data_IF_704365153249
#
_entry.id   IF_704365153249
#
_cell.length_a   1.000
_cell.length_b   1.000
_cell.length_c   1.000
_cell.angle_alpha   90.00
_cell.angle_beta   90.00
_cell.angle_gamma   90.00
#
_symmetry.space_group_name_H-M   'P 1'
#
loop_
_entity.id
_entity.type
_entity.pdbx_description
1 polymer ?
#
# COMPACT_ATOMS: atom_id res chain seq x y z
N UNK A 1 74.33 -32.41 -29.92
CA UNK A 1 73.11 -31.99 -29.40
C UNK A 1 72.29 -30.98 -30.82
N UNK A 2 71.13 -32.01 -30.95
CA UNK A 2 69.97 -31.10 -31.80
C UNK A 2 69.57 -29.87 -31.81
N UNK A 3 69.04 -29.06 -32.50
CA UNK A 3 68.11 -28.15 -32.17
C UNK A 3 66.96 -28.07 -31.58
N UNK A 4 66.17 -29.47 -31.84
CA UNK A 4 64.78 -29.65 -31.07
C UNK A 4 65.28 -30.18 -29.44
N UNK A 5 66.73 -31.19 -28.99
CA UNK A 5 67.78 -30.47 -27.99
C UNK A 5 67.34 -29.22 -26.93
N UNK A 6 68.58 -28.68 -27.69
CA UNK A 6 68.58 -27.06 -27.23
C UNK A 6 67.02 -26.31 -27.00
N UNK A 7 66.47 -26.73 -27.63
CA UNK A 7 64.96 -26.03 -27.25
C UNK A 7 64.60 -26.80 -26.45
N UNK A 8 64.50 -27.70 -25.73
CA UNK A 8 63.55 -28.65 -24.94
C UNK A 8 64.57 -28.18 -23.82
N UNK A 9 65.85 -27.95 -23.45
CA UNK A 9 66.78 -27.47 -22.42
C UNK A 9 66.60 -26.07 -22.02
N UNK A 10 66.52 -25.23 -22.91
CA UNK A 10 65.85 -23.70 -23.01
C UNK A 10 64.36 -23.78 -22.11
N UNK A 11 63.56 -24.42 -22.61
CA UNK A 11 62.03 -24.05 -22.12
C UNK A 11 62.01 -25.12 -20.75
N UNK A 12 62.94 -25.75 -20.35
CA UNK A 12 63.11 -26.28 -18.85
C UNK A 12 63.60 -25.27 -17.89
N UNK A 13 64.83 -24.31 -18.18
CA UNK A 13 65.65 -23.21 -17.75
C UNK A 13 64.37 -22.38 -17.06
N UNK A 14 63.79 -21.94 -18.54
CA UNK A 14 62.49 -21.20 -18.55
C UNK A 14 61.57 -21.36 -17.44
N UNK A 15 61.03 -22.65 -17.35
CA UNK A 15 60.04 -23.20 -16.69
C UNK A 15 60.51 -22.76 -15.04
N UNK A 16 62.14 -23.63 -14.45
CA UNK A 16 62.53 -23.51 -13.82
C UNK A 16 62.55 -21.85 -12.83
N UNK A 17 63.13 -21.22 -13.78
CA UNK A 17 63.15 -19.36 -13.43
C UNK A 17 62.03 -18.73 -13.09
N UNK A 18 60.65 -19.40 -13.68
CA UNK A 18 59.23 -18.85 -13.76
C UNK A 18 58.67 -19.25 -11.97
N UNK A 19 59.15 -20.73 -12.01
CA UNK A 19 58.96 -21.49 -11.14
C UNK A 19 59.57 -20.95 -9.53
N UNK A 20 60.59 -20.83 -9.34
CA UNK A 20 61.38 -20.14 -8.42
C UNK A 20 61.37 -18.34 -8.52
N UNK A 21 60.46 -17.53 -9.22
CA UNK A 21 60.45 -16.64 -9.28
C UNK A 21 58.94 -16.02 -8.92
N UNK A 22 58.00 -16.83 -9.24
CA UNK A 22 56.55 -16.37 -9.01
C UNK A 22 55.72 -15.96 -10.25
N UNK A 23 56.43 -15.90 -11.28
CA UNK A 23 56.14 -15.07 -12.61
C UNK A 23 54.97 -16.68 -12.96
N UNK A 24 54.42 -16.24 -13.12
CA UNK A 24 53.38 -16.78 -14.15
C UNK A 24 53.74 -16.52 -15.38
N UNK A 25 53.55 -17.28 -16.88
CA UNK A 25 53.64 -16.84 -18.14
C UNK A 25 52.48 -16.20 -18.54
N UNK A 26 52.43 -14.85 -18.21
CA UNK A 26 51.31 -14.36 -18.79
C UNK A 26 51.47 -14.30 -20.21
N UNK A 27 50.71 -15.30 -21.38
CA UNK A 27 50.99 -15.38 -22.83
C UNK A 27 50.11 -13.71 -22.81
N UNK A 28 51.05 -12.87 -23.32
CA UNK A 28 50.91 -11.35 -23.76
C UNK A 28 49.77 -11.83 -24.49
N UNK A 29 48.66 -11.09 -24.98
CA UNK A 29 47.45 -11.24 -26.05
C UNK A 29 48.24 -10.63 -27.10
N UNK A 30 48.17 -10.94 -28.16
CA UNK A 30 48.26 -10.80 -29.46
C UNK A 30 47.74 -8.84 -29.54
N UNK A 31 48.41 -8.01 -30.24
CA UNK A 31 47.05 -6.95 -30.91
C UNK A 31 46.10 -6.93 -31.04
N UNK A 32 46.03 -7.87 -32.08
CA UNK A 32 44.45 -8.97 -32.32
C UNK A 32 43.46 -8.79 -31.40
N UNK A 33 43.93 -10.09 -30.25
CA UNK A 33 43.07 -10.20 -29.37
C UNK A 33 42.93 -9.17 -28.80
N UNK A 34 44.22 -7.83 -28.07
CA UNK A 34 44.05 -6.81 -27.53
C UNK A 34 42.84 -6.17 -28.24
N UNK A 35 42.25 -5.94 -29.69
CA UNK A 35 41.48 -5.19 -30.33
C UNK A 35 40.05 -6.00 -29.93
N UNK A 36 40.14 -7.04 -30.32
CA UNK A 36 38.77 -8.25 -29.94
C UNK A 36 38.17 -7.78 -28.73
N UNK A 37 39.18 -7.56 -27.90
CA UNK A 37 38.31 -7.58 -26.67
C UNK A 37 37.92 -6.09 -25.97
N UNK A 38 38.86 -5.47 -26.38
CA UNK A 38 38.09 -3.72 -26.34
C UNK A 38 36.96 -3.98 -27.22
N UNK A 39 36.78 -4.46 -28.26
CA UNK A 39 35.40 -4.32 -29.03
C UNK A 39 34.11 -5.54 -28.07
N UNK A 40 34.67 -6.30 -27.36
CA UNK A 40 33.77 -6.85 -26.74
C UNK A 40 33.17 -6.60 -25.72
N UNK A 41 34.35 -5.96 -24.89
CA UNK A 41 33.93 -4.81 -23.35
C UNK A 41 33.49 -3.69 -23.93
N UNK A 42 33.47 -2.79 -25.44
CA UNK A 42 32.54 -2.10 -25.62
C UNK A 42 30.84 -2.69 -26.17
N UNK A 43 30.83 -3.39 -26.57
CA UNK A 43 29.31 -4.02 -26.72
C UNK A 43 28.88 -4.41 -25.09
N UNK A 44 29.26 -5.37 -24.53
CA UNK A 44 28.59 -5.62 -23.43
C UNK A 44 28.16 -4.44 -22.39
N UNK A 45 29.32 -3.01 -22.20
CA UNK A 45 28.95 -2.00 -21.68
C UNK A 45 27.90 -1.25 -22.43
N UNK A 46 27.87 -1.45 -23.34
CA UNK A 46 26.77 -0.66 -24.63
C UNK A 46 25.32 -1.24 -23.90
N UNK A 47 25.49 -2.51 -23.91
CA UNK A 47 24.03 -3.61 -23.90
C UNK A 47 23.75 -2.91 -22.36
N UNK A 48 25.00 -3.41 -21.17
CA UNK A 48 24.04 -2.84 -19.62
C UNK A 48 23.82 -1.65 -19.71
N UNK A 49 24.36 -0.71 -20.27
CA UNK A 49 23.56 1.05 -20.21
C UNK A 49 22.61 1.05 -21.00
N UNK A 50 22.05 0.22 -21.93
CA UNK A 50 20.85 0.23 -22.76
C UNK A 50 20.04 -0.39 -21.45
N UNK A 51 20.42 -1.64 -21.21
CA UNK A 51 19.24 -2.11 -20.38
C UNK A 51 19.43 -1.45 -19.11
N UNK A 52 20.25 -0.64 -18.52
CA UNK A 52 19.78 0.09 -17.77
C UNK A 52 18.99 1.79 -17.95
N UNK A 53 19.19 2.22 -19.43
CA UNK A 53 18.36 2.97 -19.55
C UNK A 53 16.78 2.68 -20.20
N UNK A 54 16.71 1.95 -20.48
CA UNK A 54 15.55 0.93 -20.60
C UNK A 54 14.32 0.59 -19.42
N UNK A 55 15.49 0.53 -18.53
CA UNK A 55 14.76 -0.23 -17.15
C UNK A 55 14.52 0.58 -16.56
N UNK A 56 14.92 1.71 -16.28
CA UNK A 56 14.79 3.43 -15.42
C UNK A 56 14.01 4.44 -16.77
N UNK A 57 13.62 4.26 -17.64
CA UNK A 57 12.18 4.94 -18.18
C UNK A 57 11.66 5.39 -17.59
N UNK A 58 10.83 6.86 -17.66
CA UNK A 58 9.83 7.24 -16.71
C UNK A 58 8.54 6.57 -16.75
N UNK A 59 8.24 5.79 -17.87
CA UNK A 59 7.43 4.95 -17.92
C UNK A 59 7.27 3.84 -16.97
N UNK A 60 8.80 3.57 -16.94
CA UNK A 60 9.04 2.26 -16.44
C UNK A 60 8.70 2.27 -14.62
N UNK A 61 9.40 3.29 -14.33
CA UNK A 61 9.25 3.95 -13.01
C UNK A 61 7.87 4.15 -12.58
N UNK A 62 7.12 5.13 -13.34
CA UNK A 62 5.79 5.19 -12.87
C UNK A 62 4.94 4.05 -12.54
N UNK A 63 5.25 2.90 -13.45
CA UNK A 63 4.36 1.45 -13.40
C UNK A 63 4.75 0.78 -12.12
N UNK A 64 5.70 0.58 -11.97
CA UNK A 64 6.16 0.57 -10.58
C UNK A 64 5.69 1.48 -9.34
N UNK A 65 5.62 2.40 -9.33
CA UNK A 65 5.13 3.44 -8.21
C UNK A 65 3.98 2.97 -8.33
N UNK A 66 3.03 3.07 -9.10
CA UNK A 66 1.26 2.68 -9.08
C UNK A 66 1.48 0.96 -8.43
N UNK A 67 2.36 -0.04 -8.89
CA UNK A 67 2.04 -1.02 -8.10
C UNK A 67 2.82 -1.00 -6.80
N UNK A 68 3.31 -0.42 -6.03
CA UNK A 68 3.50 0.06 -4.83
C UNK A 68 2.46 0.34 -4.28
N UNK A 69 1.91 1.81 -4.90
CA UNK A 69 0.68 2.32 -4.30
C UNK A 69 -0.21 1.16 -4.37
N UNK A 70 -0.63 0.65 -5.66
CA UNK A 70 -1.82 -0.41 -5.38
C UNK A 70 -1.47 -1.62 -4.25
N UNK A 71 -0.32 -1.66 -3.47
CA UNK A 71 0.28 -2.72 -2.52
C UNK A 71 -0.15 -1.99 -1.45
N UNK A 72 0.24 -0.56 -0.84
CA UNK A 72 -0.53 -0.51 0.03
C UNK A 72 -2.06 0.40 -0.14
N UNK A 73 -2.42 0.08 -0.82
CA UNK A 73 -4.01 0.42 -1.11
C UNK A 73 -4.58 -0.91 -1.47
N UNK A 74 -4.90 -1.55 -1.07
CA UNK A 74 -5.79 -2.84 -1.85
C UNK A 74 -6.75 -2.73 -1.75
N UNK A 75 -7.76 -3.34 -2.82
CA UNK A 75 -8.82 -4.02 -2.90
C UNK A 75 -9.64 -4.98 -2.31
N UNK A 76 -9.24 -5.44 -0.93
CA UNK A 76 -9.12 -6.26 -0.32
C UNK A 76 -11.16 -6.63 -0.05
N UNK A 77 -11.31 -7.79 -0.28
CA UNK A 77 -13.22 -8.01 0.50
C UNK A 77 -13.83 -7.07 -0.96
N UNK A 78 -13.71 -6.91 -1.90
CA UNK A 78 -14.47 -6.39 -3.21
C UNK A 78 -15.43 -6.73 -3.43
N UNK A 79 -16.13 -8.18 -3.39
CA UNK A 79 -17.14 -8.53 -3.58
C UNK A 79 -18.54 -7.64 -2.65
N UNK A 80 -17.46 -7.70 -1.60
CA UNK A 80 -18.98 -7.33 0.02
C UNK A 80 -18.45 -6.03 0.01
N UNK A 81 -17.57 -5.41 -0.47
CA UNK A 81 -17.57 -3.57 -0.76
C UNK A 81 -18.46 -3.33 -1.54
N UNK A 82 -18.37 -3.79 -2.70
CA UNK A 82 -19.45 -3.54 -3.86
C UNK A 82 -20.62 -3.79 -3.79
N UNK A 83 -20.86 -4.73 -3.42
CA UNK A 83 -22.74 -5.09 -2.77
C UNK A 83 -22.92 -4.01 -1.90
N UNK A 84 -22.28 -3.26 -0.79
CA UNK A 84 -22.86 -3.11 0.33
C UNK A 84 -22.68 -1.43 0.12
N UNK A 85 -21.59 -1.12 -0.87
CA UNK A 85 -21.84 0.32 -0.84
C UNK A 85 -23.06 0.82 -1.90
N UNK A 86 -23.20 -0.23 -2.85
CA UNK A 86 -24.62 -0.27 -4.00
C UNK A 86 -25.62 -0.30 -3.36
N UNK A 87 -25.75 -1.06 -2.26
CA UNK A 87 -27.07 -1.51 -1.27
C UNK A 87 -27.61 -0.11 -0.29
N UNK A 88 -26.51 0.52 0.17
CA UNK A 88 -26.27 1.78 0.89
C UNK A 88 -26.10 2.99 0.50
N UNK A 89 -25.93 2.75 -1.00
CA UNK A 89 -25.86 4.31 -1.60
C UNK A 89 -24.40 4.74 -0.86
N UNK A 90 -22.82 4.37 -1.22
CA UNK A 90 -21.92 4.83 -0.31
C UNK A 90 -20.88 4.65 -1.67
N UNK A 91 -20.26 5.82 -1.27
CA UNK A 91 -18.56 5.56 -2.32
C UNK A 91 -17.89 4.47 -1.75
N UNK A 92 -17.68 3.82 -2.28
CA UNK A 92 -16.50 2.35 -2.93
C UNK A 92 -15.30 2.63 -2.14
N UNK A 93 -14.95 3.91 -2.79
CA UNK A 93 -13.71 4.26 -2.67
C UNK A 93 -13.63 4.98 -0.91
N UNK A 94 -14.42 5.55 -0.59
CA UNK A 94 -15.35 5.93 0.77
C UNK A 94 -14.51 4.33 1.16
N UNK A 95 -15.81 3.86 1.29
CA UNK A 95 -15.53 2.21 2.11
C UNK A 95 -13.77 1.84 2.23
N UNK A 96 -13.12 1.78 1.52
CA UNK A 96 -11.93 1.38 1.25
C UNK A 96 -11.18 2.22 2.08
N UNK A 97 -11.18 3.18 1.60
CA UNK A 97 -10.51 4.39 2.58
C UNK A 97 -10.71 4.14 4.07
N UNK A 98 -11.88 3.82 4.93
CA UNK A 98 -12.47 3.70 6.17
C UNK A 98 -12.10 2.27 6.71
N UNK A 99 -11.79 1.21 5.56
CA UNK A 99 -11.50 -0.05 6.16
C UNK A 99 -9.58 -0.25 6.50
N UNK A 100 -9.34 0.79 5.26
CA UNK A 100 -8.00 0.69 5.38
C UNK A 100 -7.33 1.79 6.69
N UNK A 101 -8.17 2.59 7.09
CA UNK A 101 -7.74 3.49 8.29
C UNK A 101 -7.66 2.85 8.88
N UNK A 102 -8.92 2.12 9.46
CA UNK A 102 -8.97 1.46 10.67
C UNK A 102 -8.55 0.34 10.86
N UNK A 103 -8.25 -0.62 10.07
CA UNK A 103 -7.81 -1.92 10.36
C UNK A 103 -6.78 -2.34 9.30
N UNK A 104 -6.39 -1.51 8.26
CA UNK A 104 -5.14 -2.21 6.89
C UNK A 104 -5.70 -3.15 7.21
N UNK A 105 -6.50 -3.68 6.71
CA UNK A 105 -7.70 -4.90 5.88
C UNK A 105 -7.43 -5.87 7.01
N UNK A 106 -7.38 -5.52 8.28
CA UNK A 106 -6.96 -7.06 9.52
C UNK A 106 -8.36 -7.50 9.87
N UNK A 107 -9.05 -8.55 9.56
CA UNK A 107 -10.35 -8.88 9.97
C UNK A 107 -10.44 -8.96 11.25
N UNK A 108 -9.36 -9.89 11.64
CA UNK A 108 -8.99 -9.86 13.44
C UNK A 108 -8.92 -8.48 14.55
N UNK A 109 -8.84 -7.79 13.73
CA UNK A 109 -8.17 -6.52 14.49
C UNK A 109 -9.56 -5.95 15.65
N UNK A 110 -8.64 -5.85 16.98
CA UNK A 110 -9.14 -5.07 17.87
C UNK A 110 -8.69 -4.34 18.49
N UNK A 111 -9.18 -2.79 18.51
CA UNK A 111 -8.76 -2.29 19.78
C UNK A 111 -8.86 -1.86 21.03
N UNK A 112 -8.42 -1.61 21.98
CA UNK A 112 -7.94 -1.27 23.08
C UNK A 112 -9.53 -0.81 23.42
N UNK A 113 -10.37 -0.01 22.92
CA UNK A 113 -11.75 0.64 23.00
C UNK A 113 -13.08 -0.70 22.98
N UNK A 114 -12.30 -1.86 22.47
CA UNK A 114 -13.11 -2.81 22.57
C UNK A 114 -13.52 -2.77 20.08
N UNK A 115 -13.23 -1.82 19.84
CA UNK A 115 -13.56 -2.34 18.33
C UNK A 115 -13.32 -3.08 17.82
N UNK A 116 -14.05 -3.68 16.25
CA UNK A 116 -13.55 -5.12 16.57
C UNK A 116 -14.17 -5.11 14.41
N UNK A 117 -13.32 -5.79 14.20
CA UNK A 117 -12.91 -6.02 12.68
C UNK A 117 -12.77 -5.25 11.69
N UNK A 118 -12.88 -5.19 10.41
CA UNK A 118 -12.33 -4.72 9.57
C UNK A 118 -12.60 -3.22 9.36
N UNK A 119 -13.52 -2.61 9.75
CA UNK A 119 -14.52 -1.24 10.57
C UNK A 119 -14.64 -1.06 11.24
N UNK A 120 -13.77 -1.64 12.07
CA UNK A 120 -13.60 -0.70 13.46
C UNK A 120 -15.09 -0.72 14.36
N UNK A 121 -16.27 -1.40 13.61
CA UNK A 121 -17.45 -1.06 14.68
C UNK A 121 -17.41 -1.63 16.47
N UNK A 122 -17.90 -0.57 17.02
CA UNK A 122 -17.64 -1.68 18.79
C UNK A 122 -19.27 -1.64 18.73
N UNK A 123 -18.80 -2.72 19.76
CA UNK A 123 -20.31 -3.60 20.42
C UNK A 123 -21.54 -2.91 20.74
N UNK A 124 -21.27 -1.34 21.59
CA UNK A 124 -22.74 -0.54 21.43
C UNK A 124 -23.29 -0.11 19.62
N UNK A 125 -22.13 0.43 18.89
CA UNK A 125 -22.28 0.69 17.95
C UNK A 125 -22.90 -0.56 17.03
N UNK A 126 -22.88 -1.58 17.58
CA UNK A 126 -23.33 -2.69 16.91
C UNK A 126 -24.83 -3.36 16.62
N UNK A 127 -25.02 -2.90 18.24
CA UNK A 127 -26.25 -3.22 18.78
C UNK A 127 -26.98 -1.77 18.54
N UNK A 128 -26.94 -0.80 18.33
CA UNK A 128 -27.59 0.30 17.64
C UNK A 128 -27.71 0.01 16.33
N UNK A 129 -26.65 -0.75 15.70
CA UNK A 129 -27.13 -1.03 13.97
C UNK A 129 -27.71 -1.98 14.08
N UNK A 130 -27.84 -2.81 14.76
CA UNK A 130 -28.65 -3.89 14.55
C UNK A 130 -30.27 -4.03 14.64
N UNK A 131 -30.99 -2.72 15.32
CA UNK A 131 -32.09 -2.20 15.81
C UNK A 131 -32.66 -1.17 14.34
N UNK A 132 -31.65 -0.68 13.99
CA UNK A 132 -31.60 0.27 12.36
C UNK A 132 -31.88 -0.39 11.24
N UNK A 133 -30.96 -0.85 11.06
CA UNK A 133 -30.46 -1.91 9.58
C UNK A 133 -31.31 -2.16 8.89
N UNK A 134 -32.18 -2.04 7.66
CA UNK A 134 -33.15 -2.22 7.13
C UNK A 134 -33.56 -3.78 6.82
N UNK A 135 -34.63 -4.75 6.79
CA UNK A 135 -34.73 -6.21 6.34
C UNK A 135 -33.81 -6.76 7.00
N UNK A 136 -32.82 -6.38 8.08
CA UNK A 136 -32.04 -7.52 8.21
C UNK A 136 -32.48 -7.81 9.98
N UNK A 137 -32.97 -9.24 10.27
CA UNK A 137 -33.32 -9.63 11.47
C UNK A 137 -32.93 -10.75 11.92
N UNK A 138 -31.29 -11.05 11.43
CA UNK A 138 -30.51 -11.90 11.90
C UNK A 138 -30.25 -11.36 13.29
N UNK A 139 -30.34 -12.64 14.13
CA UNK A 139 -29.51 -12.85 15.27
C UNK A 139 -28.31 -12.44 15.36
N UNK A 140 -27.44 -11.32 14.95
CA UNK A 140 -26.05 -11.53 15.15
C UNK A 140 -25.36 -11.29 16.82
N UNK A 141 -24.50 -12.25 16.71
CA UNK A 141 -23.48 -11.85 18.30
C UNK A 141 -22.40 -11.08 17.85
N UNK A 142 -21.82 -10.37 18.64
CA UNK A 142 -20.67 -9.46 18.63
C UNK A 142 -19.43 -10.42 17.95
N UNK A 143 -19.06 -11.32 17.78
CA UNK A 143 -18.30 -12.17 17.69
C UNK A 143 -18.75 -12.13 15.86
N UNK A 144 -19.52 -12.14 15.74
CA UNK A 144 -19.77 -12.00 14.10
C UNK A 144 -19.20 -10.27 13.38
N UNK A 145 -18.55 -9.64 14.45
CA UNK A 145 -17.93 -8.78 13.77
C UNK A 145 -16.30 -8.91 13.36
N UNK A 146 -16.34 -10.27 13.63
CA UNK A 146 -14.55 -10.53 12.74
C UNK A 146 -14.88 -11.46 11.38
N UNK A 147 -16.53 -12.03 11.21
CA UNK A 147 -16.79 -11.61 10.07
C UNK A 147 -16.66 -10.50 8.75
N UNK A 148 -16.15 -10.89 7.34
CA UNK A 148 -15.72 -9.73 6.86
C UNK A 148 -16.77 -9.40 5.74
N UNK A 149 -18.09 -10.31 5.53
CA UNK A 149 -19.20 -9.79 5.10
C UNK A 149 -19.75 -8.85 6.38
N UNK A 150 -20.16 -9.66 7.40
CA UNK A 150 -20.75 -8.66 8.66
C UNK A 150 -20.46 -7.43 8.91
N UNK A 151 -18.54 -7.74 9.02
CA UNK A 151 -18.61 -6.02 9.41
C UNK A 151 -18.11 -5.39 8.35
N UNK A 152 -18.57 -5.44 6.91
CA UNK A 152 -18.71 -4.63 5.91
C UNK A 152 -19.92 -4.11 5.55
N UNK A 153 -20.85 -4.79 5.86
CA UNK A 153 -22.15 -4.60 5.87
C UNK A 153 -22.63 -3.48 6.61
N UNK A 154 -22.47 -3.89 8.06
CA UNK A 154 -22.68 -3.02 9.05
C UNK A 154 -21.82 -1.74 9.57
N UNK A 155 -20.58 -1.63 8.68
CA UNK A 155 -20.22 -0.47 8.75
C UNK A 155 -20.56 0.62 7.79
N UNK A 156 -20.77 -0.33 6.47
CA UNK A 156 -21.14 0.68 5.68
C UNK A 156 -22.51 1.25 5.40
N UNK A 157 -23.39 0.18 6.22
CA UNK A 157 -24.60 1.03 6.65
C UNK A 157 -24.52 2.23 7.79
N UNK A 158 -23.37 2.13 8.59
CA UNK A 158 -23.41 2.78 9.55
C UNK A 158 -22.66 4.41 9.22
N UNK A 159 -21.49 4.16 7.53
CA UNK A 159 -21.32 5.86 6.64
C UNK A 159 -22.60 5.98 6.77
N UNK A 160 -23.48 5.12 5.59
CA UNK A 160 -24.50 5.93 5.19
C UNK A 160 -25.38 6.12 6.19
N UNK A 161 -25.77 5.98 7.16
CA UNK A 161 -26.53 6.19 8.23
C UNK A 161 -26.18 7.90 8.65
N UNK A 162 -24.78 8.21 9.19
CA UNK A 162 -23.85 9.24 8.98
C UNK A 162 -24.17 10.07 7.89
N UNK A 163 -23.72 9.91 6.73
CA UNK A 163 -23.87 10.41 5.30
C UNK A 163 -25.32 11.26 5.78
N UNK A 164 -26.14 10.78 5.62
CA UNK A 164 -27.98 10.87 5.69
C UNK A 164 -28.14 11.81 7.08
N UNK A 165 -27.41 11.71 8.14
CA UNK A 165 -27.52 12.25 9.49
C UNK A 165 -27.42 13.83 9.04
N UNK A 166 -26.04 13.94 8.53
CA UNK A 166 -25.23 15.19 8.42
C UNK A 166 -24.98 15.76 6.69
N UNK A 167 -26.06 15.37 5.99
CA UNK A 167 -26.40 16.18 4.85
C UNK A 167 -25.52 15.91 3.77
N UNK A 168 -24.94 14.55 4.15
CA UNK A 168 -23.53 14.68 2.71
C UNK A 168 -22.58 15.03 3.38
N UNK A 169 -22.10 15.65 4.08
CA UNK A 169 -21.14 16.62 4.66
C UNK A 169 -20.20 15.33 4.93
N UNK A 170 -19.25 15.23 4.53
CA UNK A 170 -18.06 13.84 4.42
C UNK A 170 -17.68 13.92 5.98
N UNK A 171 -17.08 14.92 5.70
CA UNK A 171 -15.91 15.90 6.91
C UNK A 171 -16.61 15.50 8.34
N UNK A 172 -17.92 15.97 8.12
CA UNK A 172 -18.49 15.94 9.66
C UNK A 172 -18.79 14.56 9.77
N UNK A 173 -19.81 13.25 8.87
CA UNK A 173 -19.94 12.19 8.90
C UNK A 173 -18.45 11.21 9.18
N UNK A 174 -17.45 11.85 9.00
CA UNK A 174 -16.40 10.79 9.31
C UNK A 174 -16.15 11.56 10.47
N UNK A 175 -15.63 12.68 11.25
CA UNK A 175 -15.81 12.94 12.28
C UNK A 175 -16.62 12.06 13.21
N UNK A 176 -18.17 12.08 12.74
CA UNK A 176 -19.01 11.49 13.98
C UNK A 176 -19.00 9.55 13.93
N UNK A 177 -18.22 9.32 12.72
CA UNK A 177 -17.55 7.91 12.97
C UNK A 177 -16.86 7.37 13.85
N UNK A 178 -15.85 8.17 13.84
CA UNK A 178 -14.35 8.24 14.70
C UNK A 178 -14.96 8.42 16.34
N UNK A 179 -15.40 9.16 16.63
CA UNK A 179 -15.71 10.75 17.76
C UNK A 179 -16.86 10.33 18.51
N UNK A 180 -17.82 9.60 17.36
CA UNK A 180 -19.63 8.88 17.51
C UNK A 180 -20.09 10.77 17.60
N UNK A 181 -21.52 10.30 17.39
CA UNK A 181 -22.26 11.05 15.96
C UNK A 181 -22.68 12.34 17.52
N UNK A 182 -23.12 11.59 18.79
CA UNK A 182 -23.63 12.39 19.93
C UNK A 182 -22.36 13.66 20.43
N UNK A 183 -21.18 13.55 19.82
CA UNK A 183 -20.10 14.52 20.41
C UNK A 183 -19.77 15.22 19.35
N UNK A 184 -20.11 14.65 17.39
CA UNK A 184 -20.62 15.77 17.17
C UNK A 184 -21.65 17.19 16.83
N UNK A 185 -22.86 16.24 17.65
CA UNK A 185 -23.80 17.36 17.32
C UNK A 185 -23.69 18.34 18.20
N UNK A 186 -22.79 18.15 19.42
CA UNK A 186 -22.89 18.56 20.64
C UNK A 186 -21.11 19.51 19.84
N UNK A 187 -20.49 19.26 19.01
CA UNK A 187 -19.57 20.71 18.18
C UNK A 187 -20.44 21.20 17.27
N UNK A 188 -21.26 20.63 16.57
CA UNK A 188 -21.81 21.62 15.85
C UNK A 188 -23.16 22.63 16.13
N UNK A 189 -23.41 22.64 17.40
CA UNK A 189 -23.67 22.97 18.25
C UNK A 189 -22.99 24.37 19.02
N UNK A 190 -21.61 24.43 18.58
CA UNK A 190 -21.01 25.12 19.59
C UNK A 190 -20.21 26.25 18.40
N UNK A 191 -20.46 27.73 18.69
CA UNK A 191 -20.16 28.43 17.07
C UNK A 191 -18.97 28.56 17.13
N UNK A 192 -17.84 28.17 18.24
CA UNK A 192 -16.37 27.86 17.90
C UNK A 192 -15.77 26.62 17.17
N UNK A 193 -17.00 25.79 16.86
CA UNK A 193 -16.51 24.25 16.08
C UNK A 193 -17.15 24.89 14.63
N UNK A 194 -18.53 24.97 14.46
CA UNK A 194 -19.52 25.34 13.77
C UNK A 194 -19.77 26.99 13.63
N UNK A 195 -19.97 27.11 12.45
CA UNK A 195 -20.59 28.77 12.21
C UNK A 195 -21.88 28.39 11.73
N UNK A 196 -22.48 26.96 11.15
CA UNK A 196 -23.27 27.42 10.34
C UNK A 196 -24.52 26.04 10.50
N UNK A 197 -23.64 25.36 11.89
CA UNK A 197 -24.15 24.08 12.33
C UNK A 197 -24.60 22.61 11.65
N UNK A 198 -23.71 22.80 10.64
CA UNK A 198 -23.55 21.71 9.67
C UNK A 198 -22.17 21.05 9.26
N UNK A 199 -21.33 22.43 8.71
CA UNK A 199 -19.88 22.10 8.57
C UNK A 199 -18.73 22.10 10.05
N UNK A 200 -17.91 21.46 10.49
CA UNK A 200 -17.28 21.41 11.42
C UNK A 200 -16.40 22.06 10.83
N UNK A 201 -15.88 23.32 11.12
CA UNK A 201 -14.64 24.49 11.06
C UNK A 201 -12.99 23.83 12.14
N UNK A 202 -13.68 23.27 13.38
CA UNK A 202 -12.51 23.03 14.35
C UNK A 202 -13.39 21.59 14.82
N UNK A 203 -12.86 20.87 14.52
CA UNK A 203 -12.42 19.24 15.21
C UNK A 203 -11.64 18.95 16.23
N UNK A 204 -12.81 19.17 17.79
CA UNK A 204 -11.50 19.79 19.36
C UNK A 204 -10.89 18.20 19.59
N UNK A 205 -10.94 17.06 18.85
CA UNK A 205 -10.33 15.81 19.00
C UNK A 205 -9.33 15.84 18.21
N UNK A 206 -8.03 15.84 18.43
CA UNK A 206 -6.59 15.39 17.59
C UNK A 206 -6.62 14.17 16.56
N UNK A 207 -7.31 13.60 17.44
CA UNK A 207 -7.34 12.05 16.92
C UNK A 207 -8.25 11.85 16.06
N UNK A 208 -9.35 12.29 16.16
CA UNK A 208 -10.29 12.65 15.11
C UNK A 208 -10.35 13.54 14.22
N UNK A 209 -9.67 14.09 14.15
CA UNK A 209 -9.36 15.36 13.13
C UNK A 209 -7.97 14.85 12.12
N UNK A 210 -6.96 13.75 12.83
CA UNK A 210 -6.72 13.12 11.62
C UNK A 210 -6.63 12.03 11.66
N UNK A 211 -7.87 11.42 11.74
CA UNK A 211 -8.48 10.18 11.27
C UNK A 211 -9.39 10.70 10.08
N UNK A 212 -9.93 12.24 10.34
CA UNK A 212 -10.61 12.40 8.86
C UNK A 212 -9.42 12.78 8.23
N UNK A 213 -8.50 13.48 7.59
CA UNK A 213 -7.70 13.93 7.39
C UNK A 213 -7.08 12.47 6.19
N UNK A 214 -6.80 11.21 7.36
CA UNK A 214 -6.19 9.95 6.95
C UNK A 214 -7.44 9.24 6.33
N UNK A 215 -8.40 9.74 6.17
CA UNK A 215 -9.30 9.00 5.47
C UNK A 215 -9.59 9.22 3.88
N UNK A 216 -9.63 11.18 4.14
CA UNK A 216 -10.11 11.97 2.97
C UNK A 216 -8.65 11.30 1.77
N UNK A 217 -7.24 11.82 2.19
CA UNK A 217 -6.09 11.10 1.91
C UNK A 217 -6.25 10.04 1.18
N UNK A 218 -6.94 9.16 1.96
CA UNK A 218 -6.96 7.20 1.63
C UNK A 218 -7.79 7.47 0.36
N UNK A 219 -9.20 8.06 0.41
CA UNK A 219 -9.76 8.28 -0.44
C UNK A 219 -9.43 8.53 -1.68
N UNK A 220 -9.19 9.54 -1.85
CA UNK A 220 -8.39 10.08 -2.90
C UNK A 220 -7.38 9.26 -3.52
N UNK A 221 -6.68 8.86 -2.98
CA UNK A 221 -5.78 7.46 -3.49
C UNK A 221 -6.72 6.49 -4.34
N UNK A 222 -7.45 5.88 -3.28
CA UNK A 222 -8.65 4.47 -3.88
C UNK A 222 -8.63 5.29 -5.50
N UNK A 223 -9.45 6.67 -5.91
CA UNK A 223 -9.95 6.91 -7.26
C UNK A 223 -8.72 7.54 -7.49
N UNK A 224 -7.47 7.40 -7.59
CA UNK A 224 -6.31 8.20 -8.50
C UNK A 224 -6.12 6.58 -8.91
N UNK A 225 -6.18 5.19 -8.32
CA UNK A 225 -5.35 4.12 -8.62
C UNK A 225 -6.02 2.98 -9.30
N UNK A 226 -7.64 3.56 -9.21
CA UNK A 226 -9.20 2.28 -9.64
C UNK A 226 -9.61 3.28 -10.33
#
# INVERSE_FOLDING_TARGET
MSAKERKRANNRKIRQYNRATGKTNSRERTPLQKTIYCLITLVVTGVILFGIVTFFTPSSINEKMDQLKKMDYPQGYSEFVTKYSKEYNVDEDLVYAVIRTESHFENDSQSGAGAMGLMQITPDCFDFLKQNIPNDHTDYDTNSLYDPEINIKFGTYFLSYLLDRYDNIEKTSLAAYNAGFGIVDVWLSDPNCSKDGKNLDVILYPETANYVVKVEDAKNMYKELY
#
